data_IF_428446522386
#
_entry.id   IF_428446522386
#
_cell.length_a   1.000
_cell.length_b   1.000
_cell.length_c   1.000
_cell.angle_alpha   90.00
_cell.angle_beta   90.00
_cell.angle_gamma   90.00
#
_symmetry.space_group_name_H-M   'P 1'
#
loop_
_entity.id
_entity.type
_entity.pdbx_description
1 polymer ?
#
# COMPACT_ATOMS: atom_id res chain seq x y z
N UNK A 1 -4.11 15.52 -3.27
CA UNK A 1 -4.18 13.91 -4.08
C UNK A 1 -5.57 13.54 -3.62
N UNK A 2 -6.67 13.22 -4.80
CA UNK A 2 -7.79 12.58 -4.54
C UNK A 2 -7.58 11.43 -3.29
N UNK A 3 -7.86 11.03 -2.11
CA UNK A 3 -7.99 10.29 -1.57
C UNK A 3 -8.78 9.03 -1.65
N UNK A 4 -8.93 7.91 -2.13
CA UNK A 4 -9.75 6.81 -2.11
C UNK A 4 -10.64 7.08 -1.18
N UNK A 5 -12.26 6.82 -1.25
CA UNK A 5 -13.02 6.95 -0.17
C UNK A 5 -13.30 5.89 0.66
N UNK A 6 -13.52 5.50 1.60
CA UNK A 6 -13.29 4.17 2.78
C UNK A 6 -13.94 3.13 2.12
N UNK A 7 -15.23 3.08 1.59
CA UNK A 7 -15.67 2.45 1.08
C UNK A 7 -14.59 1.66 0.05
N UNK A 8 -14.16 2.55 -0.87
CA UNK A 8 -13.36 2.19 -2.01
C UNK A 8 -12.19 0.79 -1.20
N UNK A 9 -11.84 1.51 -0.39
CA UNK A 9 -10.46 0.96 0.72
C UNK A 9 -10.68 -0.81 1.15
N UNK A 10 -11.94 -0.52 1.95
CA UNK A 10 -12.79 -1.60 2.36
C UNK A 10 -12.72 -2.72 1.19
N UNK A 11 -13.30 -2.39 0.17
CA UNK A 11 -13.83 -3.40 -1.25
C UNK A 11 -12.44 -3.89 -1.58
N UNK A 12 -11.39 -3.07 -1.16
CA UNK A 12 -10.24 -3.21 -2.15
C UNK A 12 -9.19 -4.12 -0.83
N UNK A 13 -10.02 -4.82 0.50
CA UNK A 13 -9.28 -5.32 1.52
C UNK A 13 -7.71 -4.21 2.05
N UNK A 14 -8.30 -2.80 2.02
CA UNK A 14 -6.74 -1.96 2.38
C UNK A 14 -7.16 -1.01 3.57
N UNK A 15 -6.19 -0.78 4.16
CA UNK A 15 -5.22 -1.53 4.23
C UNK A 15 -4.79 -2.52 5.09
N UNK A 16 -3.82 -3.14 4.77
CA UNK A 16 -4.05 -4.72 5.40
C UNK A 16 -3.35 -4.49 6.82
N UNK A 17 -4.44 -5.68 7.40
CA UNK A 17 -3.93 -4.95 8.96
C UNK A 17 -2.60 -6.05 9.32
N UNK A 18 -2.00 -5.25 9.94
CA UNK A 18 -0.32 -5.29 10.70
C UNK A 18 -0.67 -6.16 11.99
N UNK A 19 -1.89 -6.08 12.81
CA UNK A 19 -1.98 -6.39 14.02
C UNK A 19 -1.36 -5.92 15.03
N UNK A 20 -1.41 -6.07 16.43
CA UNK A 20 -0.23 -5.39 17.53
C UNK A 20 0.66 -5.74 17.37
N UNK A 21 2.33 -5.25 17.69
CA UNK A 21 3.20 -5.30 18.59
C UNK A 21 4.26 -5.26 17.33
N UNK A 22 5.03 -5.84 17.52
CA UNK A 22 6.81 -6.02 16.24
C UNK A 22 6.24 -7.21 15.26
N UNK A 23 6.49 -6.57 14.08
CA UNK A 23 6.44 -7.17 13.29
C UNK A 23 8.06 -8.43 12.67
N UNK A 24 7.51 -9.21 12.94
CA UNK A 24 8.92 -10.62 12.30
C UNK A 24 8.99 -10.12 10.46
N UNK A 25 10.47 -10.04 10.40
CA UNK A 25 10.81 -9.73 9.39
C UNK A 25 10.02 -10.67 8.15
N UNK A 26 10.01 -11.68 7.94
CA UNK A 26 8.95 -12.72 7.62
C UNK A 26 7.42 -12.28 7.05
N UNK A 27 7.07 -11.76 8.42
CA UNK A 27 5.62 -11.44 8.45
C UNK A 27 4.95 -10.45 7.88
N UNK A 28 6.61 -9.21 7.84
CA UNK A 28 5.99 -8.00 7.34
C UNK A 28 6.29 -8.52 5.88
N UNK A 29 7.40 -9.39 5.17
CA UNK A 29 7.52 -9.30 3.81
C UNK A 29 6.16 -9.93 3.21
N UNK A 30 5.74 -11.17 3.67
CA UNK A 30 4.04 -11.97 3.82
C UNK A 30 3.25 -10.55 3.36
N UNK A 31 2.54 -10.09 4.70
CA UNK A 31 1.78 -8.58 4.67
C UNK A 31 2.36 -7.48 2.97
N UNK A 32 3.46 -7.81 2.98
CA UNK A 32 3.67 -6.89 1.66
C UNK A 32 3.56 -7.29 0.57
N UNK A 33 3.54 -8.53 0.61
CA UNK A 33 3.42 -9.30 -1.10
C UNK A 33 1.68 -9.43 -1.06
N UNK A 34 1.09 -9.89 0.10
CA UNK A 34 -0.42 -9.63 0.02
C UNK A 34 -1.49 -7.69 -0.64
N UNK A 35 -0.99 -7.41 0.53
CA UNK A 35 -0.55 -5.53 0.19
C UNK A 35 -0.74 -5.21 -0.93
N UNK A 36 0.69 -5.69 -2.16
CA UNK A 36 0.90 -5.19 -3.25
C UNK A 36 -0.58 -6.19 -3.97
N UNK A 37 -0.51 -7.54 -3.73
CA UNK A 37 -1.49 -8.41 -4.51
C UNK A 37 -2.80 -7.79 -4.67
N UNK A 38 -3.33 -7.26 -3.32
CA UNK A 38 -4.86 -6.76 -3.52
C UNK A 38 -4.97 -5.41 -4.32
N UNK A 39 -3.79 -4.12 -3.96
CA UNK A 39 -3.85 -3.50 -4.54
C UNK A 39 -3.43 -3.39 -6.25
N UNK A 40 -2.80 -4.64 -6.96
CA UNK A 40 -2.90 -4.46 -8.63
C UNK A 40 -3.73 -5.03 -8.63
N UNK A 41 -4.88 -6.04 -7.99
CA UNK A 41 -6.38 -7.12 -8.37
C UNK A 41 -6.94 -5.68 -8.52
N UNK A 42 -7.21 -4.71 -7.21
CA UNK A 42 -8.45 -4.09 -7.10
C UNK A 42 -8.20 -2.62 -7.93
N UNK A 43 -6.93 -1.98 -8.32
CA UNK A 43 -6.85 -1.06 -9.09
C UNK A 43 -7.07 -1.62 -10.43
N UNK A 44 -6.97 -2.28 -11.35
CA UNK A 44 -7.64 -3.04 -12.26
C UNK A 44 -9.19 -2.83 -13.03
N UNK A 45 -9.32 -2.43 -11.59
CA UNK A 45 -11.04 -2.67 -11.61
C UNK A 45 -11.42 -0.95 -11.24
N UNK A 46 -11.03 -0.01 -10.39
CA UNK A 46 -10.56 1.35 -9.89
C UNK A 46 -9.99 2.36 -10.11
N UNK A 47 -10.03 3.03 -11.08
CA UNK A 47 -9.28 4.20 -11.21
C UNK A 47 -8.63 5.17 -10.23
N UNK A 48 -9.72 5.35 -9.40
CA UNK A 48 -9.83 5.87 -8.39
C UNK A 48 -8.21 5.45 -7.14
N UNK A 49 -7.66 4.84 -7.60
CA UNK A 49 -6.71 3.79 -6.88
C UNK A 49 -5.55 4.15 -7.42
N UNK A 50 -5.32 4.54 -8.66
CA UNK A 50 -4.58 5.11 -9.87
C UNK A 50 -3.44 6.30 -8.89
N UNK A 51 -3.73 7.24 -9.01
CA UNK A 51 -3.13 8.45 -8.34
C UNK A 51 -2.82 8.15 -6.86
N UNK A 52 -3.35 7.31 -6.13
CA UNK A 52 -3.37 7.33 -4.71
C UNK A 52 -2.10 6.06 -4.46
N UNK A 53 -1.66 5.18 -5.18
CA UNK A 53 -0.81 3.94 -5.30
C UNK A 53 0.59 4.83 -5.91
N UNK A 54 0.27 5.44 -7.09
CA UNK A 54 1.61 6.05 -7.56
C UNK A 54 2.01 7.89 -6.80
N UNK A 55 1.50 7.96 -6.09
CA UNK A 55 2.12 8.60 -4.63
C UNK A 55 2.48 7.96 -3.46
N UNK A 56 1.80 6.86 -3.03
CA UNK A 56 1.97 5.96 -2.21
C UNK A 56 3.62 5.59 -2.36
N UNK A 57 3.57 5.03 -3.75
CA UNK A 57 5.08 4.09 -4.07
C UNK A 57 6.09 5.31 -4.50
N UNK A 58 5.85 6.50 -4.62
CA UNK A 58 6.65 7.56 -4.88
C UNK A 58 7.03 7.99 -3.59
N UNK A 59 6.49 7.70 -2.65
CA UNK A 59 7.14 8.28 -1.30
C UNK A 59 8.09 7.33 -0.89
N UNK A 60 7.57 6.29 -1.32
CA UNK A 60 8.63 5.35 -0.51
C UNK A 60 10.21 5.44 -1.69
N UNK A 61 10.09 5.88 -2.89
CA UNK A 61 11.31 6.06 -3.63
C UNK A 61 12.09 7.14 -3.07
N UNK A 62 11.46 8.03 -2.50
CA UNK A 62 12.02 9.51 -2.51
C UNK A 62 12.60 9.45 -0.70
N UNK A 63 12.33 8.47 -0.38
CA UNK A 63 13.04 8.17 1.64
C UNK A 63 14.23 7.63 1.08
N UNK A 64 14.06 6.99 0.24
CA UNK A 64 15.45 6.12 0.15
C UNK A 64 16.71 7.29 -1.06
N UNK A 65 16.50 7.99 -1.67
CA UNK A 65 17.68 8.80 -1.39
C UNK A 65 17.84 9.76 -0.71
N UNK A 66 17.33 9.83 0.38
CA UNK A 66 17.41 10.64 1.57
C UNK A 66 18.76 10.31 2.33
N UNK A 67 18.97 8.79 1.53
CA UNK A 67 19.88 8.46 3.08
C UNK A 67 20.89 8.99 3.27
N UNK A 68 21.98 9.71 4.00
CA UNK A 68 23.23 10.54 4.12
C UNK A 68 24.43 9.06 3.78
N UNK A 69 25.08 9.16 3.10
CA UNK A 69 25.80 7.97 2.68
C UNK A 69 26.65 7.76 3.90
#
# INVERSE_FOLDING_TARGET
MAQPSDELLKKCNLPVDLGDGPLAQERLEKLWITDRSSLIKCYRRNLALVDFILDRDGRLTAVQTARPR
#
